data_IF_595953366721
#
_entry.id   IF_595953366721
#
_cell.length_a   1.000
_cell.length_b   1.000
_cell.length_c   1.000
_cell.angle_alpha   90.00
_cell.angle_beta   90.00
_cell.angle_gamma   90.00
#
_symmetry.space_group_name_H-M   'P 1'
#
loop_
_entity.id
_entity.type
_entity.pdbx_description
1 polymer ?
#
# COMPACT_ATOMS: atom_id res chain seq x y z
N UNK A 1 -18.10 -25.96 -34.20
CA UNK A 1 -17.47 -25.71 -32.72
C UNK A 1 -15.90 -26.24 -32.88
N UNK A 2 -15.08 -25.38 -32.76
CA UNK A 2 -13.40 -25.82 -32.32
C UNK A 2 -12.94 -24.94 -31.84
N UNK A 3 -12.71 -25.71 -30.55
CA UNK A 3 -12.05 -24.73 -29.21
C UNK A 3 -10.89 -24.99 -29.30
N UNK A 4 -10.10 -24.24 -29.47
CA UNK A 4 -8.52 -23.47 -29.54
C UNK A 4 -8.22 -23.35 -27.93
N UNK A 5 -7.74 -24.76 -27.48
CA UNK A 5 -7.20 -23.96 -25.93
C UNK A 5 -5.53 -23.81 -26.45
N UNK A 6 -5.31 -22.44 -25.74
CA UNK A 6 -4.02 -21.86 -25.72
C UNK A 6 -3.26 -21.64 -24.47
N UNK A 7 -2.49 -23.24 -24.17
CA UNK A 7 -1.65 -23.23 -22.93
C UNK A 7 -0.68 -22.04 -23.09
N UNK A 8 -0.65 -20.81 -22.25
CA UNK A 8 0.61 -20.12 -21.84
C UNK A 8 1.38 -20.84 -20.98
N UNK A 9 2.30 -20.59 -21.30
CA UNK A 9 3.55 -21.54 -20.28
C UNK A 9 3.88 -20.46 -18.94
N UNK A 10 3.57 -21.21 -18.24
CA UNK A 10 3.63 -21.15 -16.28
C UNK A 10 5.50 -20.69 -16.48
N UNK A 11 5.83 -19.60 -16.84
CA UNK A 11 7.28 -19.53 -16.34
C UNK A 11 7.64 -19.33 -14.93
N UNK A 12 7.79 -20.22 -14.04
CA UNK A 12 8.31 -20.33 -12.80
C UNK A 12 9.79 -19.11 -12.66
N UNK A 13 9.00 -18.12 -12.24
CA UNK A 13 10.30 -17.17 -11.51
C UNK A 13 10.73 -17.75 -10.26
N UNK A 14 11.49 -18.58 -10.51
CA UNK A 14 12.24 -19.03 -9.10
C UNK A 14 13.37 -17.73 -8.49
N UNK A 15 12.21 -17.05 -7.50
CA UNK A 15 13.28 -16.27 -6.63
C UNK A 15 13.93 -17.20 -6.24
N UNK A 16 15.14 -17.24 -5.87
CA UNK A 16 15.80 -17.61 -4.60
C UNK A 16 15.72 -17.02 -3.29
N UNK A 17 14.48 -16.72 -2.65
CA UNK A 17 14.99 -16.73 -1.32
C UNK A 17 16.17 -17.00 -0.71
N UNK A 18 17.07 -16.45 -0.90
CA UNK A 18 17.97 -16.31 -0.27
C UNK A 18 17.19 -15.85 1.59
N UNK A 19 17.26 -16.88 2.47
CA UNK A 19 16.57 -17.24 3.91
C UNK A 19 17.95 -16.67 4.34
N UNK A 20 18.46 -15.76 4.77
CA UNK A 20 19.31 -15.30 6.11
C UNK A 20 18.52 -16.19 7.16
N UNK A 21 19.20 -16.77 7.84
CA UNK A 21 18.82 -17.28 9.29
C UNK A 21 19.16 -16.31 10.44
N UNK A 22 18.14 -15.43 10.78
CA UNK A 22 18.60 -14.66 11.54
C UNK A 22 19.30 -15.66 12.59
N UNK A 23 19.99 -15.76 13.30
CA UNK A 23 20.81 -16.31 14.52
C UNK A 23 20.42 -15.46 15.65
N UNK A 24 19.31 -15.77 16.48
CA UNK A 24 18.58 -15.19 17.37
C UNK A 24 19.87 -15.08 18.81
N UNK A 25 20.50 -14.39 19.57
CA UNK A 25 21.54 -14.50 20.30
C UNK A 25 20.59 -14.57 21.54
N UNK A 26 19.53 -15.12 21.95
CA UNK A 26 18.49 -14.93 23.14
C UNK A 26 17.83 -15.84 23.47
N UNK A 27 18.44 -16.73 24.68
CA UNK A 27 17.09 -17.93 24.78
C UNK A 27 15.69 -17.77 24.81
N UNK A 28 15.29 -18.24 23.99
CA UNK A 28 13.70 -19.12 23.55
C UNK A 28 13.27 -19.15 24.98
N UNK A 29 11.72 -17.91 25.88
CA UNK A 29 11.32 -18.55 26.77
C UNK A 29 11.13 -17.80 28.02
N UNK A 30 12.44 -17.04 28.13
CA UNK A 30 12.73 -15.78 29.30
C UNK A 30 12.18 -14.55 29.00
N UNK A 31 11.91 -14.13 29.60
CA UNK A 31 11.54 -12.31 29.85
C UNK A 31 12.80 -11.96 29.07
N UNK A 32 12.41 -11.12 27.91
CA UNK A 32 13.47 -10.67 27.30
C UNK A 32 14.42 -9.16 27.87
N UNK A 33 15.66 -9.73 28.03
CA UNK A 33 16.51 -8.22 29.02
C UNK A 33 16.90 -7.22 27.96
N UNK A 34 16.38 -6.09 27.95
CA UNK A 34 17.52 -4.77 27.40
C UNK A 34 18.27 -4.60 26.95
N UNK A 35 19.30 -5.34 27.29
CA UNK A 35 20.32 -5.95 27.03
C UNK A 35 20.54 -7.28 25.79
N UNK A 36 20.08 -7.84 25.98
CA UNK A 36 19.92 -9.19 24.81
C UNK A 36 18.91 -8.60 23.21
N UNK A 37 18.24 -7.48 23.93
CA UNK A 37 17.40 -7.15 22.73
C UNK A 37 18.48 -5.84 21.86
N UNK A 38 19.42 -4.98 22.19
CA UNK A 38 20.27 -4.83 21.71
C UNK A 38 20.91 -5.37 21.33
N UNK A 39 20.86 -6.11 21.45
CA UNK A 39 22.35 -7.53 20.85
C UNK A 39 21.73 -7.57 19.49
N UNK A 40 20.96 -8.25 19.47
CA UNK A 40 19.86 -8.28 18.24
C UNK A 40 19.55 -7.80 17.28
N UNK A 41 19.02 -6.42 17.93
CA UNK A 41 19.08 -5.17 17.09
C UNK A 41 20.16 -5.15 16.60
N UNK A 42 21.62 -5.17 16.94
CA UNK A 42 23.01 -5.00 16.15
C UNK A 42 23.66 -5.89 14.88
N UNK A 43 22.74 -7.20 15.60
CA UNK A 43 23.35 -8.43 14.43
C UNK A 43 22.04 -8.40 13.68
N UNK A 44 21.06 -7.74 13.35
CA UNK A 44 20.16 -7.42 12.62
C UNK A 44 20.59 -6.09 11.45
N UNK A 45 21.29 -5.25 12.62
CA UNK A 45 21.45 -4.06 11.33
C UNK A 45 22.92 -4.28 10.87
N UNK A 46 23.37 -4.94 11.77
CA UNK A 46 24.64 -5.43 10.60
C UNK A 46 24.98 -6.07 9.53
N UNK A 47 23.76 -7.12 9.70
CA UNK A 47 23.57 -8.00 8.82
C UNK A 47 22.52 -7.23 7.59
N UNK A 48 22.40 -5.84 7.57
CA UNK A 48 21.58 -5.77 6.28
C UNK A 48 22.42 -5.11 5.20
N UNK A 49 22.24 -6.12 4.25
CA UNK A 49 23.25 -5.58 2.99
C UNK A 49 23.20 -3.51 2.99
N UNK A 50 24.45 -3.28 3.35
CA UNK A 50 24.74 -2.03 2.74
C UNK A 50 24.58 -1.38 1.90
N UNK A 51 23.42 -1.57 1.57
CA UNK A 51 23.00 -0.78 0.73
C UNK A 51 22.94 0.29 0.23
N UNK A 52 23.87 0.93 -0.79
CA UNK A 52 24.04 2.88 -1.23
C UNK A 52 23.23 2.86 -0.76
N UNK A 53 23.00 4.43 -0.96
CA UNK A 53 21.65 5.41 -1.34
C UNK A 53 20.98 5.12 -2.64
N UNK A 54 22.50 5.52 -3.69
CA UNK A 54 22.42 5.22 -5.22
C UNK A 54 22.17 3.89 -5.50
N UNK A 55 22.04 2.92 -4.83
CA UNK A 55 21.69 1.50 -5.26
C UNK A 55 20.12 1.54 -4.58
N UNK A 56 19.70 2.30 -3.98
CA UNK A 56 18.45 2.29 -3.38
C UNK A 56 17.64 3.25 -4.46
N UNK A 57 18.33 4.50 -4.47
CA UNK A 57 17.92 5.12 -6.06
C UNK A 57 17.32 4.09 -7.40
N UNK A 58 18.47 3.36 -7.66
CA UNK A 58 18.51 2.42 -8.81
C UNK A 58 17.49 1.39 -8.45
N UNK A 59 16.86 1.11 -7.56
CA UNK A 59 16.04 0.03 -7.23
C UNK A 59 14.87 0.67 -7.26
N UNK A 60 14.66 1.61 -6.85
CA UNK A 60 13.37 2.79 -7.17
C UNK A 60 13.09 2.81 -8.32
N UNK A 61 14.17 3.61 -9.01
CA UNK A 61 14.05 4.24 -10.64
C UNK A 61 13.43 2.88 -11.45
N UNK A 62 14.07 1.36 -11.06
CA UNK A 62 13.87 0.08 -11.59
C UNK A 62 12.29 -0.42 -11.57
N UNK A 63 12.15 -0.53 -10.22
CA UNK A 63 10.21 -0.47 -10.24
C UNK A 63 9.33 0.47 -10.26
N UNK A 64 9.80 1.05 -10.02
CA UNK A 64 9.35 2.68 -10.64
C UNK A 64 9.01 2.52 -11.88
N UNK A 65 7.64 1.93 -12.46
CA UNK A 65 7.08 2.33 -13.59
C UNK A 65 6.82 4.19 -14.14
N UNK A 66 8.23 4.59 -14.99
CA UNK A 66 7.81 5.73 -15.06
C UNK A 66 7.12 5.82 -16.53
N UNK A 67 6.19 6.16 -16.23
CA UNK A 67 5.22 6.38 -17.34
C UNK A 67 5.92 7.25 -18.12
N UNK A 68 6.71 7.11 -19.39
CA UNK A 68 7.06 7.92 -20.10
C UNK A 68 6.00 8.63 -21.11
N UNK A 69 5.94 9.84 -20.92
CA UNK A 69 4.96 11.06 -21.20
C UNK A 69 4.98 10.57 -23.00
N UNK A 70 4.47 9.58 -23.79
CA UNK A 70 3.91 9.77 -24.80
C UNK A 70 2.67 9.10 -25.37
N UNK A 71 1.65 9.28 -24.05
CA UNK A 71 0.58 9.12 -24.19
C UNK A 71 -0.31 10.87 -24.60
N UNK A 72 -1.01 10.74 -25.49
CA UNK A 72 -1.48 12.23 -26.41
C UNK A 72 -2.33 12.67 -25.39
N UNK A 73 -1.95 13.98 -24.75
CA UNK A 73 -2.62 14.53 -23.96
C UNK A 73 -4.07 14.50 -23.57
N UNK A 74 -4.58 13.35 -22.91
CA UNK A 74 -5.54 12.51 -22.74
C UNK A 74 -6.13 13.75 -21.35
N UNK A 75 -6.95 14.47 -21.49
CA UNK A 75 -7.44 15.49 -20.70
C UNK A 75 -8.20 14.89 -19.12
N UNK A 76 -7.27 14.39 -18.91
CA UNK A 76 -7.58 13.82 -17.87
C UNK A 76 -8.09 15.09 -16.66
N UNK A 77 -9.67 14.48 -16.43
CA UNK A 77 -10.47 15.29 -15.83
C UNK A 77 -10.52 14.89 -14.05
N UNK A 78 -9.56 15.16 -13.18
CA UNK A 78 -9.86 15.01 -12.12
C UNK A 78 -10.77 15.29 -11.15
N UNK A 79 -11.27 14.54 -10.29
CA UNK A 79 -12.55 15.12 -9.41
C UNK A 79 -11.90 14.89 -7.87
N UNK A 80 -11.87 15.64 -7.21
CA UNK A 80 -11.50 15.51 -5.44
C UNK A 80 -12.72 15.58 -5.07
N UNK A 81 -12.98 14.76 -3.60
CA UNK A 81 -13.65 14.39 -2.89
C UNK A 81 -13.47 14.29 -1.43
N UNK A 82 -14.26 14.41 -0.55
CA UNK A 82 -13.63 14.50 0.83
C UNK A 82 -14.77 13.83 1.75
N UNK A 83 -14.38 13.29 2.75
CA UNK A 83 -15.44 12.57 3.67
C UNK A 83 -14.57 12.23 5.10
N UNK A 84 -15.34 12.76 6.19
CA UNK A 84 -15.29 12.88 7.48
C UNK A 84 -15.98 12.29 8.33
N UNK A 85 -15.29 11.36 8.74
CA UNK A 85 -16.73 10.08 9.68
C UNK A 85 -17.98 9.53 8.79
N UNK A 86 -17.71 9.07 7.73
CA UNK A 86 -19.05 9.43 6.80
C UNK A 86 -18.53 8.43 5.46
N UNK A 87 -19.47 8.16 4.43
CA UNK A 87 -19.27 8.29 3.16
C UNK A 87 -19.48 8.75 2.60
N UNK A 88 -18.74 9.04 1.24
CA UNK A 88 -18.96 9.98 0.18
C UNK A 88 -19.00 9.64 -0.78
N UNK A 89 -20.35 9.65 -1.91
CA UNK A 89 -20.10 8.84 -3.37
C UNK A 89 -19.55 9.90 -3.83
N UNK A 90 -18.72 8.79 -5.11
CA UNK A 90 -17.58 9.50 -5.76
C UNK A 90 -18.37 9.46 -7.73
N UNK A 91 -17.53 8.53 -8.33
CA UNK A 91 -18.02 8.86 -9.60
C UNK A 91 -18.28 7.20 -9.73
N UNK A 92 -19.28 7.43 -11.15
CA UNK A 92 -19.69 5.71 -11.45
C UNK A 92 -17.95 5.10 -12.06
N UNK A 93 -18.20 3.71 -11.45
CA UNK A 93 -16.98 2.63 -12.16
C UNK A 93 -16.78 2.35 -13.60
N UNK A 94 -17.85 2.97 -14.34
CA UNK A 94 -17.82 2.89 -16.08
C UNK A 94 -16.91 4.00 -16.34
N UNK A 95 -15.81 4.08 -16.64
CA UNK A 95 -15.02 5.18 -16.89
C UNK A 95 -14.16 5.73 -16.16
N UNK A 96 -13.81 5.80 -14.88
CA UNK A 96 -13.29 6.10 -13.74
C UNK A 96 -12.83 5.26 -13.00
N UNK A 97 -11.74 5.41 -11.96
CA UNK A 97 -10.75 4.99 -11.39
C UNK A 97 -10.39 5.94 -9.92
N UNK A 98 -10.61 5.51 -9.42
CA UNK A 98 -10.74 6.44 -7.70
C UNK A 98 -9.57 5.95 -6.83
N UNK A 99 -8.99 7.00 -6.36
CA UNK A 99 -8.52 6.39 -5.28
C UNK A 99 -8.42 7.24 -4.16
N UNK A 100 -7.39 6.55 -2.33
CA UNK A 100 -7.58 7.74 -1.46
C UNK A 100 -6.36 8.21 -1.77
N UNK A 101 -6.43 9.98 -2.22
CA UNK A 101 -5.14 10.42 -2.05
C UNK A 101 -4.58 10.78 -1.24
N UNK A 102 -5.32 11.91 0.49
CA UNK A 102 -5.10 11.92 1.90
C UNK A 102 -5.72 11.39 2.69
N UNK A 103 -4.78 10.34 3.43
CA UNK A 103 -6.09 10.46 5.15
C UNK A 103 -5.10 10.69 6.08
N UNK A 104 -6.01 11.09 6.73
CA UNK A 104 -5.80 11.67 8.20
C UNK A 104 -7.07 11.56 9.36
N UNK A 105 -6.64 11.80 10.51
CA UNK A 105 -7.47 11.32 12.19
C UNK A 105 -6.79 12.12 12.92
N UNK A 106 -7.65 12.08 14.28
CA UNK A 106 -7.53 12.13 15.40
C UNK A 106 -7.50 10.80 16.23
N UNK A 107 -7.24 9.93 16.92
CA UNK A 107 -7.08 8.90 17.34
C UNK A 107 -7.03 8.98 19.01
N UNK A 108 -8.64 8.49 19.48
CA UNK A 108 -8.78 8.62 20.88
C UNK A 108 -8.17 6.87 21.68
N UNK A 109 -7.76 7.19 22.58
CA UNK A 109 -7.73 5.75 23.21
C UNK A 109 -7.84 4.32 22.95
N UNK A 110 -6.58 3.70 22.22
CA UNK A 110 -6.55 2.46 21.45
C UNK A 110 -5.78 2.68 20.32
N UNK A 111 -4.98 1.41 20.00
CA UNK A 111 -3.91 1.23 19.24
C UNK A 111 -5.10 1.54 17.53
N UNK A 112 -6.02 2.28 17.48
CA UNK A 112 -7.11 1.82 16.03
C UNK A 112 -6.32 2.69 15.71
N UNK A 113 -5.80 2.37 13.62
CA UNK A 113 -4.93 3.55 13.16
C UNK A 113 -6.69 3.91 12.08
N UNK A 114 -5.67 4.74 11.32
CA UNK A 114 -6.80 5.96 10.54
C UNK A 114 -7.30 4.87 9.25
N UNK A 115 -8.78 4.54 9.36
CA UNK A 115 -9.32 3.55 8.76
C UNK A 115 -10.38 4.21 7.42
N UNK A 116 -9.90 4.65 6.47
CA UNK A 116 -9.73 5.51 5.28
C UNK A 116 -10.11 4.73 4.04
N UNK A 117 -10.91 4.22 3.39
CA UNK A 117 -11.10 3.47 1.79
C UNK A 117 -11.70 4.02 1.02
N UNK A 118 -11.31 3.66 -0.13
CA UNK A 118 -12.14 3.88 -0.96
C UNK A 118 -12.45 2.42 -1.63
N UNK A 119 -13.88 2.25 -2.44
CA UNK A 119 -14.68 0.86 -2.75
C UNK A 119 -15.44 1.28 -3.69
N UNK A 120 -16.03 0.09 -4.67
CA UNK A 120 -17.21 -0.21 -5.30
C UNK A 120 -18.39 -0.44 -4.42
N UNK A 121 -19.48 0.22 -4.91
CA UNK A 121 -20.30 -0.68 -4.56
C UNK A 121 -21.60 -0.10 -5.06
N UNK A 122 -22.67 -1.03 -6.29
CA UNK A 122 -24.14 -0.18 -6.89
C UNK A 122 -23.72 0.93 -7.95
N UNK A 123 -22.66 0.17 -8.84
CA UNK A 123 -22.02 1.29 -9.52
C UNK A 123 -21.32 2.64 -9.65
N UNK A 124 -20.92 2.31 -8.39
CA UNK A 124 -20.42 3.93 -8.02
C UNK A 124 -18.73 3.27 -6.98
N UNK A 125 -17.91 4.53 -7.53
CA UNK A 125 -16.96 4.35 -6.01
C UNK A 125 -17.62 5.33 -4.95
N UNK A 126 -16.71 4.74 -3.84
CA UNK A 126 -17.31 4.91 -2.59
C UNK A 126 -16.25 5.71 -1.65
N UNK A 127 -15.56 7.06 -1.21
CA UNK A 127 -15.16 6.88 -0.14
C UNK A 127 -15.55 7.14 1.10
N UNK A 128 -15.43 6.05 1.92
CA UNK A 128 -15.43 6.32 3.64
C UNK A 128 -14.55 6.54 4.41
N UNK A 129 -14.27 7.02 5.30
CA UNK A 129 -13.94 7.38 6.40
C UNK A 129 -14.79 6.91 8.24
N UNK A 130 -14.27 5.93 8.31
CA UNK A 130 -14.72 5.24 8.96
C UNK A 130 -14.78 5.91 10.79
N UNK A 131 -16.05 6.05 11.24
CA UNK A 131 -16.08 6.55 12.49
C UNK A 131 -15.59 5.43 13.97
N UNK A 132 -14.60 5.37 14.40
CA UNK A 132 -15.27 4.17 15.72
C UNK A 132 -15.63 4.69 16.70
N UNK A 133 -16.62 3.94 17.30
CA UNK A 133 -17.73 4.00 18.49
C UNK A 133 -17.08 5.04 19.41
N UNK A 134 -15.77 4.61 19.84
CA UNK A 134 -14.84 5.82 20.55
C UNK A 134 -14.67 7.06 20.66
N UNK A 135 -15.16 7.53 19.56
CA UNK A 135 -14.92 9.06 19.28
C UNK A 135 -13.58 9.60 18.41
N UNK A 136 -13.13 8.40 17.65
CA UNK A 136 -11.76 8.52 16.74
C UNK A 136 -12.72 9.40 15.76
N UNK A 137 -12.14 10.60 14.90
CA UNK A 137 -12.29 10.97 14.19
C UNK A 137 -11.42 10.92 12.81
N UNK A 138 -11.89 10.44 11.79
CA UNK A 138 -11.56 9.95 10.50
C UNK A 138 -11.79 10.82 9.36
N UNK A 139 -10.64 11.55 8.85
CA UNK A 139 -11.17 12.28 7.58
C UNK A 139 -10.36 11.47 6.60
N UNK A 140 -10.26 11.72 4.83
CA UNK A 140 -9.43 11.40 3.96
C UNK A 140 -10.21 12.36 2.55
N UNK A 141 -9.58 12.01 1.61
CA UNK A 141 -9.86 12.66 0.06
C UNK A 141 -9.59 11.66 -0.70
N UNK A 142 -10.03 11.84 -1.67
CA UNK A 142 -10.26 10.42 -2.84
C UNK A 142 -9.99 11.71 -4.32
N UNK A 143 -9.31 11.02 -5.16
CA UNK A 143 -9.22 11.34 -6.53
C UNK A 143 -10.07 10.64 -7.40
N UNK A 144 -10.01 10.96 -8.10
CA UNK A 144 -10.48 10.07 -9.54
C UNK A 144 -10.41 10.12 -11.15
N UNK A 145 -9.70 9.67 -11.73
CA UNK A 145 -9.25 9.77 -12.73
C UNK A 145 -10.37 9.50 -13.88
N UNK A 146 -10.72 10.12 -15.23
CA UNK A 146 -11.33 9.29 -16.30
C UNK A 146 -9.86 8.64 -16.77
N UNK A 147 -10.87 7.39 -17.09
CA UNK A 147 -10.02 5.89 -17.66
C UNK A 147 -10.04 5.91 -19.21
N UNK A 148 -10.89 6.78 -20.07
CA UNK A 148 -11.27 7.07 -21.79
C UNK A 148 -10.99 8.17 -21.57
#
# INVERSE_FOLDING_TARGET
MKLRVIVIPLSLFLMSSQSIAAVSHCPQGQKMTLKCALKDDKAYRDSQPNTTNAEIIQMWNNNVRVVTESSPILKVTTSTYSARNGTTRLKPTNGYICTVGKAGGYYRRGLKGIEVNVYQSGGYWYLKAKHDSGGSDNWGSATCWNTK
#
